data_IF_991842311763
#
_entry.id   IF_991842311763
#
_cell.length_a   1.000
_cell.length_b   1.000
_cell.length_c   1.000
_cell.angle_alpha   90.00
_cell.angle_beta   90.00
_cell.angle_gamma   90.00
#
_symmetry.space_group_name_H-M   'P 1'
#
loop_
_entity.id
_entity.type
_entity.pdbx_description
1 polymer ?
#
# COMPACT_ATOMS: atom_id res chain seq x y z
N UNK A 1 -60.05 36.68 -68.30
CA UNK A 1 -59.78 36.68 -66.62
C UNK A 1 -60.78 35.77 -65.50
N UNK A 2 -61.65 35.47 -66.34
CA UNK A 2 -62.58 35.05 -65.66
C UNK A 2 -62.66 33.30 -65.11
N UNK A 3 -61.95 32.62 -65.69
CA UNK A 3 -61.69 31.89 -65.64
C UNK A 3 -60.51 30.74 -64.11
N UNK A 4 -59.89 31.79 -63.84
CA UNK A 4 -58.43 31.34 -62.71
C UNK A 4 -59.35 31.67 -61.35
N UNK A 5 -59.95 32.78 -61.16
CA UNK A 5 -60.42 33.01 -60.16
C UNK A 5 -61.52 31.56 -59.43
N UNK A 6 -62.54 30.96 -60.08
CA UNK A 6 -63.47 30.31 -60.20
C UNK A 6 -62.65 28.68 -60.09
N UNK A 7 -61.50 28.97 -60.26
CA UNK A 7 -60.15 27.18 -59.92
C UNK A 7 -59.86 27.92 -58.10
N UNK A 8 -59.58 28.92 -57.53
CA UNK A 8 -58.88 29.42 -56.46
C UNK A 8 -60.28 28.69 -55.03
N UNK A 9 -61.66 29.08 -55.57
CA UNK A 9 -62.26 28.99 -54.60
C UNK A 9 -62.74 27.55 -54.29
N UNK A 10 -62.48 26.42 -55.13
CA UNK A 10 -62.22 24.99 -55.03
C UNK A 10 -61.46 24.41 -54.28
N UNK A 11 -60.02 25.08 -54.24
CA UNK A 11 -58.87 24.20 -53.39
C UNK A 11 -58.21 24.80 -52.35
N UNK A 12 -59.52 25.84 -51.23
CA UNK A 12 -58.91 26.19 -49.96
C UNK A 12 -59.64 24.75 -49.05
N UNK A 13 -58.43 24.11 -48.33
CA UNK A 13 -58.73 23.06 -47.78
C UNK A 13 -59.27 23.08 -46.60
N UNK A 14 -60.91 22.48 -46.16
CA UNK A 14 -61.57 22.84 -45.51
C UNK A 14 -61.15 22.04 -44.05
N UNK A 15 -60.57 22.82 -43.29
CA UNK A 15 -59.77 21.59 -42.13
C UNK A 15 -60.65 21.27 -41.37
N UNK A 16 -62.39 21.81 -41.05
CA UNK A 16 -63.10 21.36 -40.13
C UNK A 16 -63.97 20.06 -40.89
N UNK A 17 -63.83 19.64 -42.16
CA UNK A 17 -64.08 18.49 -42.88
C UNK A 17 -62.68 17.34 -42.62
N UNK A 18 -61.67 17.95 -43.02
CA UNK A 18 -60.45 17.12 -42.62
C UNK A 18 -60.72 16.45 -40.98
N UNK A 19 -61.10 17.00 -40.01
CA UNK A 19 -60.95 16.87 -38.64
C UNK A 19 -61.94 15.72 -38.37
N UNK A 20 -63.37 16.19 -39.01
CA UNK A 20 -64.46 15.32 -38.78
C UNK A 20 -64.25 14.27 -40.01
N UNK A 21 -63.71 13.79 -40.99
CA UNK A 21 -62.98 12.67 -41.97
C UNK A 21 -62.04 12.12 -40.94
N UNK A 22 -60.78 12.60 -40.01
CA UNK A 22 -60.13 12.04 -39.24
C UNK A 22 -60.62 11.38 -38.16
N UNK A 23 -61.68 11.69 -37.49
CA UNK A 23 -62.36 11.77 -36.48
C UNK A 23 -62.89 10.25 -36.75
N UNK A 24 -64.17 10.01 -38.07
CA UNK A 24 -64.61 9.03 -38.89
C UNK A 24 -63.27 8.20 -39.19
N UNK A 25 -62.37 8.25 -39.48
CA UNK A 25 -61.02 7.33 -39.75
C UNK A 25 -60.81 6.39 -38.65
N UNK A 26 -60.50 7.32 -37.57
CA UNK A 26 -59.90 6.96 -36.21
C UNK A 26 -60.66 5.90 -35.70
N UNK A 27 -62.07 5.66 -36.14
CA UNK A 27 -62.97 5.23 -35.18
C UNK A 27 -62.94 3.47 -35.64
N UNK A 28 -63.03 2.43 -34.91
CA UNK A 28 -62.12 1.21 -34.79
C UNK A 28 -63.41 0.18 -35.76
N UNK A 29 -65.04 1.09 -35.61
CA UNK A 29 -65.25 0.00 -36.81
C UNK A 29 -65.47 0.46 -37.93
N UNK A 30 -65.07 1.72 -38.60
CA UNK A 30 -64.44 2.49 -39.74
C UNK A 30 -63.17 2.15 -40.40
N UNK A 31 -62.08 1.85 -38.99
CA UNK A 31 -60.70 1.14 -39.62
C UNK A 31 -60.75 0.02 -40.17
N UNK A 32 -62.24 -0.89 -39.91
CA UNK A 32 -61.97 -2.24 -40.19
C UNK A 32 -62.36 -2.30 -41.84
N UNK A 33 -62.91 -1.30 -42.27
CA UNK A 33 -63.54 -1.26 -43.64
C UNK A 33 -62.53 -0.90 -44.23
N UNK A 34 -62.64 -1.57 -45.82
CA UNK A 34 -61.84 -1.03 -46.95
C UNK A 34 -61.44 0.05 -47.52
N UNK A 35 -60.21 0.59 -47.92
CA UNK A 35 -60.07 1.92 -47.86
C UNK A 35 -60.76 2.40 -49.14
N UNK A 36 -61.14 1.54 -50.17
CA UNK A 36 -62.48 2.09 -51.02
C UNK A 36 -63.25 2.54 -50.71
N UNK A 37 -63.80 1.87 -49.92
CA UNK A 37 -65.65 1.92 -48.89
C UNK A 37 -65.63 3.55 -47.96
N UNK A 38 -64.53 3.79 -47.51
CA UNK A 38 -63.77 5.29 -46.91
C UNK A 38 -63.92 6.04 -47.60
N UNK A 39 -63.13 6.23 -48.79
CA UNK A 39 -62.84 6.75 -49.78
C UNK A 39 -64.32 7.47 -50.14
N UNK A 40 -64.52 6.37 -50.75
CA UNK A 40 -66.55 6.61 -51.34
C UNK A 40 -67.57 7.27 -50.42
N UNK A 41 -67.37 6.96 -49.58
CA UNK A 41 -68.41 7.26 -48.18
C UNK A 41 -68.00 9.38 -47.34
N UNK A 42 -66.06 9.14 -47.69
CA UNK A 42 -66.00 10.88 -47.60
C UNK A 42 -66.52 11.73 -49.09
N UNK A 43 -66.03 11.07 -50.17
CA UNK A 43 -66.67 11.43 -51.55
C UNK A 43 -67.99 11.99 -51.68
N UNK A 44 -69.16 11.06 -50.87
CA UNK A 44 -70.09 11.24 -51.17
C UNK A 44 -70.74 12.13 -49.94
N UNK A 45 -69.80 12.57 -48.50
CA UNK A 45 -69.93 13.67 -47.65
C UNK A 45 -69.70 14.59 -48.59
N UNK A 46 -69.23 14.78 -49.37
CA UNK A 46 -68.90 16.09 -50.05
C UNK A 46 -67.07 16.67 -50.13
N UNK A 47 -66.01 16.21 -49.56
CA UNK A 47 -64.90 16.23 -49.46
C UNK A 47 -64.21 15.63 -51.15
N UNK A 48 -63.17 16.68 -51.17
CA UNK A 48 -62.88 16.75 -52.71
C UNK A 48 -61.41 15.86 -52.01
N UNK A 49 -61.26 14.88 -53.16
CA UNK A 49 -59.84 13.97 -52.95
C UNK A 49 -58.72 14.50 -52.60
N UNK A 50 -58.47 15.82 -52.41
CA UNK A 50 -57.69 16.48 -51.72
C UNK A 50 -57.65 16.45 -49.96
N UNK A 51 -58.32 16.68 -50.00
CA UNK A 51 -59.07 16.98 -48.37
C UNK A 51 -58.97 15.61 -47.57
N UNK A 52 -59.39 14.39 -48.47
CA UNK A 52 -59.40 12.98 -48.50
C UNK A 52 -58.15 12.76 -48.10
N UNK A 53 -57.06 12.55 -48.88
CA UNK A 53 -55.82 12.34 -48.49
C UNK A 53 -55.16 12.77 -47.37
N UNK A 54 -55.53 13.93 -47.39
CA UNK A 54 -54.91 14.89 -46.21
C UNK A 54 -55.55 14.72 -44.75
N UNK A 55 -56.55 14.14 -44.98
CA UNK A 55 -57.44 13.13 -43.72
C UNK A 55 -57.21 11.54 -43.31
N UNK A 56 -56.59 11.04 -44.72
CA UNK A 56 -55.71 10.01 -44.75
C UNK A 56 -54.35 9.99 -43.95
N UNK A 57 -53.70 10.95 -44.05
CA UNK A 57 -52.23 11.48 -43.92
C UNK A 57 -52.16 11.77 -42.40
N UNK A 58 -53.06 12.33 -42.18
CA UNK A 58 -52.98 12.80 -40.37
C UNK A 58 -53.79 11.91 -39.63
N UNK A 59 -54.42 10.95 -40.17
CA UNK A 59 -55.45 9.72 -39.57
C UNK A 59 -54.06 8.10 -39.01
N UNK A 60 -53.00 8.68 -39.96
CA UNK A 60 -52.28 7.84 -40.56
C UNK A 60 -50.99 7.92 -39.25
N UNK A 61 -51.12 9.17 -39.09
CA UNK A 61 -49.64 9.53 -38.16
C UNK A 61 -50.35 9.21 -36.73
N UNK A 62 -51.84 9.56 -36.49
CA UNK A 62 -51.89 9.53 -35.31
C UNK A 62 -52.33 7.77 -34.37
N UNK A 63 -52.46 7.16 -35.86
CA UNK A 63 -52.36 6.12 -35.41
C UNK A 63 -50.96 5.12 -35.02
N UNK A 64 -50.19 5.94 -35.95
CA UNK A 64 -48.41 5.30 -35.51
C UNK A 64 -47.95 5.56 -34.21
N UNK A 65 -48.34 6.76 -33.88
CA UNK A 65 -48.17 7.44 -32.49
C UNK A 65 -48.93 6.65 -31.51
N UNK A 66 -50.05 5.55 -31.67
CA UNK A 66 -50.96 4.91 -30.78
C UNK A 66 -50.48 3.57 -31.05
N UNK A 67 -49.54 3.50 -31.89
CA UNK A 67 -49.19 1.60 -32.12
C UNK A 67 -48.03 1.86 -30.84
N UNK A 68 -47.09 2.80 -31.38
CA UNK A 68 -45.72 3.21 -30.57
C UNK A 68 -45.86 3.66 -29.19
N UNK A 69 -46.85 3.54 -28.53
CA UNK A 69 -47.18 4.08 -27.26
C UNK A 69 -47.97 2.54 -26.77
N UNK A 70 -49.07 1.46 -27.76
CA UNK A 70 -49.04 0.77 -27.42
C UNK A 70 -48.03 -0.52 -27.41
N UNK A 71 -47.12 -0.21 -28.30
CA UNK A 71 -46.13 -1.63 -28.49
C UNK A 71 -45.08 -1.59 -26.86
N UNK A 72 -45.27 -0.03 -26.37
CA UNK A 72 -44.53 0.20 -25.07
C UNK A 72 -45.23 -0.65 -23.54
N UNK A 73 -46.54 -0.66 -23.94
CA UNK A 73 -48.02 -1.01 -23.16
C UNK A 73 -48.32 -2.30 -23.00
N UNK A 74 -47.82 -3.19 -24.14
CA UNK A 74 -48.36 -4.76 -24.36
C UNK A 74 -47.94 -5.58 -23.47
N UNK A 75 -46.45 -5.10 -22.40
CA UNK A 75 -46.13 -5.91 -21.91
C UNK A 75 -46.94 -5.74 -20.48
N UNK A 76 -47.57 -4.71 -20.25
CA UNK A 76 -48.32 -4.52 -19.09
C UNK A 76 -50.02 -3.80 -18.72
N UNK A 77 -50.63 -3.81 -19.70
CA UNK A 77 -52.01 -3.26 -19.75
C UNK A 77 -53.12 -4.65 -20.33
N UNK A 78 -53.11 -5.33 -19.45
CA UNK A 78 -54.58 -7.02 -19.88
C UNK A 78 -55.05 -7.54 -18.80
N UNK A 79 -54.81 -7.09 -17.58
CA UNK A 79 -55.45 -8.04 -16.46
C UNK A 79 -55.65 -7.63 -15.53
N UNK A 80 -55.46 -6.71 -14.69
CA UNK A 80 -56.02 -6.36 -13.29
C UNK A 80 -55.69 -4.90 -12.60
N UNK A 81 -56.59 -4.48 -13.25
CA UNK A 81 -57.21 -3.18 -12.71
C UNK A 81 -56.76 -2.93 -11.12
N UNK A 82 -57.33 -3.78 -10.60
CA UNK A 82 -57.53 -4.17 -8.38
C UNK A 82 -56.15 -4.21 -8.24
N UNK A 83 -55.66 -5.48 -8.73
CA UNK A 83 -54.00 -5.85 -8.12
C UNK A 83 -52.82 -4.67 -8.96
N UNK A 84 -53.51 -3.96 -9.71
CA UNK A 84 -52.17 -2.59 -9.92
C UNK A 84 -52.91 -1.75 -8.93
N UNK A 85 -53.82 -1.57 -8.29
CA UNK A 85 -54.29 -0.57 -7.01
C UNK A 85 -53.57 -0.98 -5.76
N UNK A 86 -53.61 -2.19 -5.67
CA UNK A 86 -53.75 -2.72 -4.10
C UNK A 86 -52.11 -3.72 -4.17
N UNK A 87 -51.96 -4.35 -5.26
CA UNK A 87 -50.58 -5.02 -5.33
C UNK A 87 -49.56 -4.46 -5.48
N UNK A 88 -49.27 -3.47 -6.48
CA UNK A 88 -48.31 -2.81 -6.51
C UNK A 88 -47.98 -2.21 -5.74
N UNK A 89 -48.73 -1.44 -5.03
CA UNK A 89 -47.92 -0.95 -3.82
C UNK A 89 -47.29 -1.75 -3.00
N UNK A 90 -47.80 -3.22 -2.63
CA UNK A 90 -47.61 -4.29 -1.81
C UNK A 90 -46.23 -4.83 -2.46
N UNK A 91 -45.93 -4.48 -3.92
CA UNK A 91 -45.05 -5.22 -4.25
C UNK A 91 -43.87 -4.47 -3.97
N UNK A 92 -44.35 -3.06 -4.24
CA UNK A 92 -43.26 -1.85 -4.21
C UNK A 92 -43.07 -1.79 -3.04
N UNK A 93 -43.72 -1.72 -1.90
CA UNK A 93 -43.28 -2.12 -0.51
C UNK A 93 -42.40 -3.03 -0.24
N UNK A 94 -43.06 -4.50 -0.82
CA UNK A 94 -42.44 -5.73 -0.25
C UNK A 94 -41.08 -5.77 -1.04
N UNK A 95 -41.23 -5.36 -1.72
CA UNK A 95 -39.43 -5.02 -2.95
C UNK A 95 -38.57 -4.27 -1.98
N UNK A 96 -39.15 -2.78 -1.76
CA UNK A 96 -38.44 -1.96 -0.94
C UNK A 96 -38.13 -2.29 0.63
N UNK A 97 -38.65 -3.09 1.10
CA UNK A 97 -38.63 -3.74 2.26
C UNK A 97 -38.00 -4.72 2.42
N UNK A 98 -37.57 -6.00 1.32
CA UNK A 98 -36.32 -6.85 1.04
C UNK A 98 -34.99 -5.81 0.56
N UNK A 99 -34.93 -4.97 -0.39
CA UNK A 99 -34.17 -4.18 -0.62
C UNK A 99 -33.28 -3.31 0.47
N UNK A 100 -34.11 -3.11 1.30
CA UNK A 100 -33.94 -2.34 2.56
C UNK A 100 -32.80 -3.65 3.36
N UNK A 101 -33.65 -4.82 3.41
CA UNK A 101 -33.28 -5.64 4.34
C UNK A 101 -31.84 -6.48 3.51
N UNK A 102 -32.00 -6.08 2.80
CA UNK A 102 -30.54 -6.88 1.43
C UNK A 102 -29.40 -5.53 1.75
N UNK A 103 -29.99 -4.39 1.78
CA UNK A 103 -28.94 -3.30 1.87
C UNK A 103 -28.76 -3.15 3.38
N UNK A 104 -29.28 -3.63 4.39
CA UNK A 104 -29.00 -3.73 5.89
C UNK A 104 -28.13 -4.95 5.58
N UNK A 105 -28.20 -5.92 4.97
CA UNK A 105 -27.19 -7.01 5.34
C UNK A 105 -25.96 -6.52 4.56
N UNK A 106 -25.91 -6.06 3.42
CA UNK A 106 -24.88 -6.39 2.68
C UNK A 106 -24.34 -4.84 2.46
N UNK A 107 -24.86 -3.80 2.72
CA UNK A 107 -24.35 -2.39 3.26
C UNK A 107 -24.21 -2.32 4.47
N UNK A 108 -24.47 -2.69 5.19
CA UNK A 108 -24.36 -2.20 6.44
C UNK A 108 -23.40 -2.80 7.04
N UNK A 109 -23.35 -4.77 6.59
CA UNK A 109 -22.07 -5.33 6.96
C UNK A 109 -20.67 -4.56 5.62
N UNK A 110 -20.76 -4.24 4.94
CA UNK A 110 -20.02 -3.68 4.36
C UNK A 110 -19.22 -2.45 4.86
N UNK A 111 -20.34 -1.41 5.05
CA UNK A 111 -20.27 0.00 5.46
C UNK A 111 -19.72 0.01 7.19
N UNK A 112 -20.35 -1.11 7.93
CA UNK A 112 -20.36 -1.39 9.36
C UNK A 112 -19.12 -2.03 9.88
N UNK A 113 -18.62 -3.11 8.62
CA UNK A 113 -17.20 -4.20 9.28
C UNK A 113 -16.17 -3.37 8.31
N UNK A 114 -16.54 -2.37 8.13
CA UNK A 114 -14.98 -1.42 8.20
C UNK A 114 -14.72 -0.95 9.94
N UNK A 115 -15.83 -1.65 10.65
CA UNK A 115 -15.43 -1.88 12.05
C UNK A 115 -15.43 -3.02 12.39
N UNK A 116 -15.03 -4.15 12.05
CA UNK A 116 -14.56 -5.12 12.78
C UNK A 116 -15.78 -6.08 12.04
N UNK A 117 -14.97 -7.15 11.51
CA UNK A 117 -15.47 -8.50 11.53
C UNK A 117 -14.81 -9.30 12.64
N UNK A 118 -15.95 -10.34 13.33
CA UNK A 118 -16.30 -11.05 14.42
C UNK A 118 -14.54 -11.31 15.00
N UNK A 119 -14.00 -10.32 16.37
CA UNK A 119 -12.56 -10.59 16.56
C UNK A 119 -12.06 -11.51 16.34
N UNK A 120 -11.25 -11.87 15.16
CA UNK A 120 -10.01 -12.78 15.00
C UNK A 120 -8.61 -11.34 14.13
N UNK A 121 -9.34 -11.60 13.48
CA UNK A 121 -8.28 -10.48 12.85
C UNK A 121 -7.12 -9.25 13.63
N UNK A 122 -7.78 -8.47 14.44
CA UNK A 122 -7.32 -7.57 15.16
C UNK A 122 -6.21 -8.03 16.05
N UNK A 123 -6.73 -9.36 16.68
CA UNK A 123 -5.71 -9.60 18.03
C UNK A 123 -5.04 -10.53 17.17
N UNK A 124 -5.08 -11.46 16.30
CA UNK A 124 -3.97 -12.12 15.19
C UNK A 124 -3.31 -11.18 14.67
N UNK A 125 -3.29 -9.91 14.22
CA UNK A 125 -2.68 -8.99 13.96
C UNK A 125 -1.39 -8.45 15.17
N UNK A 126 -2.25 -8.15 15.78
CA UNK A 126 -1.50 -7.55 17.09
C UNK A 126 -0.49 -8.88 17.41
N UNK A 127 -0.82 -9.77 17.88
CA UNK A 127 -0.24 -11.50 18.30
C UNK A 127 1.17 -11.58 16.92
N UNK A 128 0.52 -11.59 15.56
CA UNK A 128 1.38 -11.24 15.02
C UNK A 128 2.84 -10.13 14.61
N UNK A 129 2.21 -9.17 15.16
CA UNK A 129 3.12 -7.82 15.14
C UNK A 129 4.19 -8.27 16.92
N UNK A 130 3.37 -8.17 17.74
CA UNK A 130 4.65 -9.17 18.75
C UNK A 130 4.87 -10.23 18.17
N UNK A 131 5.06 -11.25 17.68
CA UNK A 131 5.63 -12.14 16.81
C UNK A 131 6.86 -11.66 16.25
N UNK A 132 6.36 -11.02 15.36
CA UNK A 132 7.63 -10.07 14.56
C UNK A 132 8.25 -9.38 14.92
N UNK A 133 8.38 -8.62 16.29
CA UNK A 133 9.11 -7.80 17.26
C UNK A 133 9.91 -8.88 18.01
N UNK A 134 9.34 -10.22 18.73
CA UNK A 134 10.45 -10.74 19.20
C UNK A 134 10.97 -11.39 18.62
N UNK A 135 10.82 -11.95 17.04
CA UNK A 135 11.70 -12.52 15.92
C UNK A 135 12.84 -11.40 15.40
N UNK A 136 12.21 -10.21 15.43
CA UNK A 136 13.12 -9.39 15.56
C UNK A 136 14.14 -8.96 17.10
N UNK A 137 13.63 -9.02 17.67
CA UNK A 137 14.48 -8.36 19.27
C UNK A 137 15.24 -10.04 19.44
N UNK A 138 15.10 -11.08 18.98
CA UNK A 138 16.08 -12.27 18.65
C UNK A 138 17.07 -11.92 17.92
N UNK A 139 16.60 -11.95 16.69
CA UNK A 139 18.14 -11.20 15.46
C UNK A 139 18.84 -10.03 16.18
N UNK A 140 18.24 -9.29 16.69
CA UNK A 140 18.91 -8.05 17.30
C UNK A 140 19.89 -8.18 18.31
N UNK A 141 19.49 -9.19 18.72
CA UNK A 141 20.67 -10.07 20.30
C UNK A 141 21.20 -11.10 19.69
N UNK A 142 20.97 -12.17 18.58
CA UNK A 142 21.69 -13.20 17.84
C UNK A 142 22.82 -11.81 17.03
N UNK A 143 22.78 -10.78 16.01
CA UNK A 143 23.56 -10.10 15.90
C UNK A 143 24.43 -9.03 16.51
N UNK A 144 24.21 -8.50 17.80
CA UNK A 144 24.57 -8.18 18.56
C UNK A 144 25.87 -9.02 19.04
N UNK A 145 25.17 -10.43 19.56
CA UNK A 145 26.27 -11.32 19.83
C UNK A 145 27.18 -11.89 18.96
N UNK A 146 27.32 -12.05 17.93
CA UNK A 146 27.93 -12.28 16.67
C UNK A 146 28.95 -11.12 16.36
N UNK A 147 28.17 -9.70 16.47
CA UNK A 147 29.34 -8.92 16.66
C UNK A 147 30.15 -8.87 17.86
N UNK A 148 29.47 -8.73 19.15
CA UNK A 148 30.84 -9.13 19.98
C UNK A 148 31.65 -10.32 19.83
N UNK A 149 31.03 -11.36 19.54
CA UNK A 149 32.26 -12.56 19.16
C UNK A 149 33.46 -12.25 17.99
N UNK A 150 32.83 -11.21 16.59
CA UNK A 150 33.51 -10.98 16.07
C UNK A 150 34.76 -9.77 16.46
N UNK A 151 34.42 -9.22 17.74
CA UNK A 151 35.22 -8.35 17.91
C UNK A 151 35.95 -9.00 19.01
N UNK A 152 35.78 -9.34 19.82
CA UNK A 152 36.38 -10.34 20.75
C UNK A 152 37.62 -11.37 19.78
N UNK A 153 36.84 -11.86 18.79
CA UNK A 153 38.14 -12.76 17.98
C UNK A 153 39.01 -11.13 17.31
N UNK A 154 38.66 -10.13 16.99
CA UNK A 154 39.48 -9.68 16.27
C UNK A 154 40.50 -8.68 17.52
N UNK A 155 40.07 -8.97 18.48
CA UNK A 155 40.98 -8.34 19.89
C UNK A 155 42.13 -9.81 19.78
N UNK A 156 41.73 -10.64 19.89
CA UNK A 156 42.56 -12.13 20.33
C UNK A 156 43.47 -12.14 19.04
N UNK A 157 43.26 -11.96 18.18
CA UNK A 157 43.95 -11.72 16.64
C UNK A 157 45.01 -10.30 16.99
N UNK A 158 44.94 -9.28 17.10
CA UNK A 158 45.52 -8.29 17.67
C UNK A 158 46.86 -8.95 18.50
N UNK A 159 46.02 -9.67 19.89
CA UNK A 159 47.12 -10.03 20.88
C UNK A 159 48.01 -10.78 19.86
N UNK A 160 48.03 -11.93 18.87
CA UNK A 160 48.12 -12.37 18.15
C UNK A 160 49.51 -11.88 17.72
N UNK A 161 49.04 -11.13 16.92
CA UNK A 161 49.97 -10.07 15.90
C UNK A 161 50.64 -9.30 16.81
N UNK A 162 50.67 -8.50 17.79
CA UNK A 162 51.43 -8.08 18.96
C UNK A 162 52.40 -9.58 19.50
N UNK A 163 52.13 -10.36 19.81
CA UNK A 163 53.16 -11.82 20.38
C UNK A 163 54.24 -12.14 18.89
N UNK A 164 53.49 -11.92 18.10
CA UNK A 164 54.29 -12.27 16.90
C UNK A 164 55.39 -11.31 16.51
N UNK A 165 55.27 -9.68 16.67
CA UNK A 165 55.84 -8.70 16.90
C UNK A 165 56.93 -8.88 17.87
N UNK A 166 56.77 -9.03 18.90
CA UNK A 166 57.77 -9.19 19.90
C UNK A 166 58.53 -10.71 20.21
N UNK A 167 57.96 -11.81 19.06
CA UNK A 167 58.60 -12.77 18.49
C UNK A 167 60.06 -12.32 17.58
N UNK A 168 59.20 -11.30 16.83
CA UNK A 168 60.07 -10.86 15.55
C UNK A 168 61.45 -10.16 16.63
N UNK A 169 60.77 -9.01 17.29
CA UNK A 169 61.70 -8.24 17.86
C UNK A 169 62.95 -9.02 18.81
N UNK A 170 62.12 -10.05 19.46
CA UNK A 170 62.84 -10.81 20.45
C UNK A 170 64.39 -11.94 19.38
N UNK A 171 63.51 -12.25 18.15
CA UNK A 171 64.48 -12.71 17.07
C UNK A 171 65.35 -11.91 16.00
N UNK A 172 64.97 -10.71 16.30
CA UNK A 172 66.03 -9.84 15.89
C UNK A 172 67.14 -8.89 16.90
N UNK A 173 66.72 -9.03 18.37
CA UNK A 173 68.14 -9.00 18.95
C UNK A 173 68.94 -10.54 19.38
N UNK A 174 68.50 -11.55 19.26
CA UNK A 174 69.16 -12.89 19.29
C UNK A 174 69.81 -13.11 17.78
N UNK A 175 69.25 -12.63 16.95
CA UNK A 175 70.20 -12.45 15.60
C UNK A 175 71.44 -11.12 15.31
N UNK A 176 70.55 -10.01 16.09
CA UNK A 176 71.59 -8.77 16.26
C UNK A 176 72.78 -8.86 17.37
N UNK A 177 72.32 -9.60 18.37
CA UNK A 177 73.59 -9.89 19.03
C UNK A 177 74.80 -10.81 18.69
N UNK A 178 74.47 -11.73 17.52
CA UNK A 178 75.41 -12.15 16.80
C UNK A 178 76.04 -11.08 15.98
N UNK A 179 75.71 -10.27 15.74
CA UNK A 179 76.68 -9.22 14.80
C UNK A 179 76.51 -7.95 15.84
N UNK A 180 77.88 -8.07 16.95
CA UNK A 180 78.92 -7.05 17.14
C UNK A 180 79.34 -6.63 16.11
N UNK A 181 79.12 -5.75 16.00
CA UNK A 181 79.78 -4.46 14.77
C UNK A 181 81.42 -4.53 15.15
N UNK A 182 81.72 -4.76 14.46
CA UNK A 182 83.56 -5.06 14.53
C UNK A 182 84.18 -3.60 14.80
N UNK A 183 84.35 -3.60 15.75
CA UNK A 183 85.73 -2.33 16.13
C UNK A 183 86.51 -1.69 15.15
N UNK A 184 85.80 -1.17 14.58
CA UNK A 184 87.18 -0.24 13.53
C UNK A 184 87.28 1.04 14.22
N UNK A 185 88.33 0.93 14.80
CA UNK A 185 89.56 1.48 15.23
C UNK A 185 89.66 2.63 14.19
N UNK A 186 89.47 3.84 14.03
CA UNK A 186 90.39 4.61 13.65
C UNK A 186 89.28 6.23 13.97
N UNK A 187 90.34 7.17 15.04
CA UNK A 187 89.69 8.19 15.44
C UNK A 187 88.97 8.66 16.36
N UNK A 188 89.17 9.82 17.46
CA UNK A 188 88.36 9.51 18.52
C UNK A 188 87.03 10.63 18.08
N UNK A 189 85.83 10.57 17.90
CA UNK A 189 84.69 11.36 18.22
C UNK A 189 85.15 12.29 19.49
N UNK A 190 85.19 13.76 19.65
CA UNK A 190 85.04 14.42 20.60
C UNK A 190 84.02 14.64 20.88
N UNK A 191 84.23 14.49 22.79
CA UNK A 191 82.97 14.50 23.35
C UNK A 191 82.26 16.10 23.38
N UNK A 192 80.86 15.72 23.30
CA UNK A 192 80.15 16.76 23.01
C UNK A 192 80.04 17.66 24.43
N UNK A 193 79.84 18.96 23.97
CA UNK A 193 80.51 20.40 25.19
C UNK A 193 79.52 19.56 26.56
N UNK A 194 78.49 18.96 26.70
CA UNK A 194 77.54 18.94 27.90
C UNK A 194 78.38 17.90 28.47
N UNK A 195 79.61 17.56 28.41
CA UNK A 195 80.16 16.14 29.16
C UNK A 195 82.12 17.26 29.11
N UNK A 196 81.88 17.99 29.04
CA UNK A 196 83.35 18.94 29.28
C UNK A 196 83.31 20.05 30.71
N UNK A 197 82.13 19.78 31.58
CA UNK A 197 81.87 21.10 32.49
C UNK A 197 82.43 20.48 33.89
N UNK A 198 83.33 19.43 34.22
CA UNK A 198 83.70 18.77 35.25
C UNK A 198 85.34 18.95 35.28
N UNK A 199 86.25 19.52 34.75
CA UNK A 199 87.50 19.71 34.53
C UNK A 199 87.76 21.28 34.83
N UNK A 200 87.49 22.17 35.31
CA UNK A 200 88.12 23.13 35.49
C UNK A 200 87.96 23.47 37.35
N UNK A 201 88.08 22.74 38.00
CA UNK A 201 88.60 22.97 39.50
C UNK A 201 89.77 23.47 40.01
N UNK A 202 89.98 24.97 40.02
CA UNK A 202 91.16 25.41 41.53
C UNK A 202 90.37 26.97 40.88
N UNK A 203 90.09 28.23 41.95
CA UNK A 203 91.02 27.81 43.24
C UNK A 203 90.31 28.60 43.79
N UNK A 204 89.76 28.85 45.15
CA UNK A 204 89.70 29.87 46.31
C UNK A 204 87.87 30.64 46.38
N UNK A 205 87.25 29.85 47.40
CA UNK A 205 86.90 30.35 48.67
C UNK A 205 86.18 31.52 48.89
N UNK A 206 85.25 32.08 49.66
CA UNK A 206 84.38 31.13 50.33
C UNK A 206 82.87 31.32 50.77
N UNK A 207 81.79 31.01 51.46
CA UNK A 207 80.92 31.07 52.35
C UNK A 207 79.44 31.44 51.67
N UNK A 208 78.61 30.88 52.27
CA UNK A 208 78.27 30.11 53.26
C UNK A 208 76.56 29.57 53.31
N UNK A 209 76.27 28.63 54.39
CA UNK A 209 74.76 28.12 55.34
C UNK A 209 74.10 27.03 54.16
N UNK A 210 74.07 25.38 54.39
CA UNK A 210 73.09 24.47 55.03
C UNK A 210 72.12 25.08 56.36
N UNK A 211 71.54 24.01 56.01
CA UNK A 211 71.08 22.89 55.96
C UNK A 211 69.03 22.33 55.44
N UNK A 212 68.97 21.34 55.27
CA UNK A 212 68.57 20.24 56.07
C UNK A 212 67.61 19.07 55.45
N UNK A 213 68.20 18.10 56.24
CA UNK A 213 67.70 16.48 56.17
C UNK A 213 66.86 15.64 55.08
N UNK A 214 67.39 14.58 54.52
CA UNK A 214 67.09 12.91 55.27
C UNK A 214 66.01 12.39 55.17
N UNK A 215 65.70 11.22 54.40
CA UNK A 215 65.22 10.12 55.03
C UNK A 215 64.26 9.24 54.05
N UNK A 216 64.40 8.40 53.18
CA UNK A 216 64.53 7.24 53.59
C UNK A 216 63.08 6.10 54.14
N UNK A 217 63.01 4.73 53.26
CA UNK A 217 62.63 3.80 53.66
C UNK A 217 60.90 3.84 53.59
N UNK A 218 60.34 2.31 52.80
CA UNK A 218 60.25 1.28 52.48
C UNK A 218 58.82 0.93 53.60
N UNK A 219 57.96 -0.24 52.78
CA UNK A 219 57.19 -1.00 53.37
C UNK A 219 55.90 -1.22 52.41
N UNK A 220 55.30 -2.30 51.76
CA UNK A 220 55.09 -3.67 51.92
C UNK A 220 53.37 -3.59 52.23
N UNK A 221 52.53 -4.08 51.49
CA UNK A 221 51.39 -4.89 52.00
C UNK A 221 51.38 -5.27 50.35
N UNK A 222 50.60 -6.77 49.83
CA UNK A 222 50.33 -7.89 50.50
C UNK A 222 48.71 -7.96 50.22
N UNK A 223 48.38 -9.25 49.38
CA UNK A 223 47.11 -9.69 49.21
C UNK A 223 47.23 -10.35 48.32
N UNK A 224 47.19 -11.54 48.03
CA UNK A 224 46.73 -12.88 47.20
C UNK A 224 45.31 -12.97 47.42
N UNK A 225 44.73 -13.09 46.41
CA UNK A 225 43.78 -14.29 47.01
C UNK A 225 43.18 -15.20 45.59
N UNK A 226 43.47 -16.88 45.47
CA UNK A 226 43.49 -17.73 44.80
C UNK A 226 42.21 -18.47 45.34
N UNK A 227 41.48 -19.45 43.81
CA UNK A 227 41.02 -20.84 44.53
C UNK A 227 40.08 -21.03 43.01
N UNK A 228 40.20 -21.63 42.40
CA UNK A 228 40.25 -23.15 42.51
C UNK A 228 38.34 -23.85 42.60
N UNK A 229 37.92 -24.56 41.56
CA UNK A 229 36.88 -25.01 41.77
C UNK A 229 36.26 -25.95 40.95
N UNK A 230 37.00 -26.88 40.58
CA UNK A 230 36.88 -28.01 39.56
C UNK A 230 35.49 -29.13 40.09
N UNK A 231 34.60 -29.56 39.42
CA UNK A 231 33.79 -30.82 39.27
C UNK A 231 32.44 -30.58 38.62
N UNK A 232 31.91 -31.30 37.65
CA UNK A 232 32.43 -32.79 37.44
C UNK A 232 30.77 -33.11 36.64
N UNK A 233 30.78 -33.59 35.62
CA UNK A 233 30.25 -34.53 34.68
C UNK A 233 28.99 -34.53 34.25
N UNK A 234 28.32 -35.13 33.33
CA UNK A 234 26.95 -35.59 33.23
C UNK A 234 26.43 -34.84 31.48
N UNK A 235 26.33 -35.20 30.69
CA UNK A 235 25.72 -35.82 29.94
C UNK A 235 25.99 -36.46 28.33
N UNK A 236 26.97 -37.61 27.87
CA UNK A 236 26.73 -37.91 26.58
C UNK A 236 25.05 -38.34 26.22
N UNK A 237 24.61 -38.51 25.41
CA UNK A 237 24.56 -39.71 24.27
C UNK A 237 23.40 -39.15 22.84
N UNK A 238 23.23 -39.17 21.48
CA UNK A 238 22.20 -39.65 20.68
C UNK A 238 21.48 -38.66 20.03
N UNK A 239 21.58 -38.48 19.02
CA UNK A 239 21.60 -39.45 17.62
C UNK A 239 21.24 -38.56 16.24
N UNK A 240 21.94 -39.39 15.00
CA UNK A 240 20.99 -39.48 14.01
C UNK A 240 19.81 -37.88 13.28
N UNK A 241 20.33 -37.62 11.99
CA UNK A 241 19.89 -37.83 10.76
C UNK A 241 20.51 -37.19 9.60
N UNK A 242 21.03 -38.05 8.58
CA UNK A 242 21.35 -38.00 7.37
C UNK A 242 19.97 -37.61 6.55
N UNK A 243 19.83 -36.92 5.90
CA UNK A 243 18.72 -36.52 4.94
C UNK A 243 19.41 -36.79 3.16
N UNK A 244 19.47 -37.63 2.61
CA UNK A 244 19.43 -37.25 0.78
C UNK A 244 18.65 -36.85 -0.01
#
# INVERSE_FOLDING_TARGET
MTSEVLASAGSEIRENLVTTAVKFLTNPNVQRSTMENKERFLRAKGLTDLEIKRAIEKCGDLVDMSNFTSELHFFQHSQHSWFKEKILPLIIYGGFAYGCYWFYKNCIKQLLFIEQPKRKSTSECIDELRKSLDIMNASITSLRGEMQATVQQNAMRSQLDNLKDDIASVKGILLSRNQFPSLKRTEPPSIPAWQRQSEEASTVEPEEKKPHRTRSQRSESGGSNSSEGEQATKNSDSSLEIIS
#
